data_IF_246982583527
#
_entry.id   IF_246982583527
#
_cell.length_a   1.000
_cell.length_b   1.000
_cell.length_c   1.000
_cell.angle_alpha   90.00
_cell.angle_beta   90.00
_cell.angle_gamma   90.00
#
_symmetry.space_group_name_H-M   'P 1'
#
loop_
_entity.id
_entity.type
_entity.pdbx_description
1 polymer ?
#
# COMPACT_ATOMS: atom_id res chain seq x y z
N UNK A 1 -10.60 8.64 8.88
CA UNK A 1 -11.55 8.51 8.46
C UNK A 1 -11.86 6.40 8.40
N UNK A 2 -12.90 6.23 8.57
CA UNK A 2 -13.50 4.97 8.81
C UNK A 2 -12.83 4.20 7.08
N UNK A 3 -12.98 5.25 6.07
CA UNK A 3 -12.18 4.37 5.15
C UNK A 3 -10.52 4.58 4.90
N UNK A 4 -10.26 5.49 5.38
CA UNK A 4 -8.69 5.62 5.03
C UNK A 4 -8.17 4.26 6.23
N UNK A 5 -9.04 3.91 7.37
CA UNK A 5 -8.49 3.03 7.96
C UNK A 5 -8.75 1.64 7.46
N UNK A 6 -9.33 1.50 6.84
CA UNK A 6 -9.94 0.37 5.98
C UNK A 6 -8.98 -0.09 4.91
N UNK A 7 -8.38 1.21 4.32
CA UNK A 7 -7.40 1.08 2.93
C UNK A 7 -5.97 0.53 3.37
N UNK A 8 -5.63 1.31 4.29
CA UNK A 8 -4.57 0.90 5.17
C UNK A 8 -4.05 -0.46 5.38
N UNK A 9 -5.50 -0.92 5.98
CA UNK A 9 -5.44 -2.41 6.77
C UNK A 9 -5.14 -3.46 5.26
N UNK A 10 -6.01 -2.58 4.12
CA UNK A 10 -5.85 -3.62 2.96
C UNK A 10 -4.67 -3.45 2.21
N UNK A 11 -4.05 -2.53 2.48
CA UNK A 11 -2.63 -2.05 2.05
C UNK A 11 -1.49 -3.07 2.74
N UNK A 12 -1.87 -3.01 4.19
CA UNK A 12 -0.97 -4.34 4.44
C UNK A 12 -0.69 -5.53 4.20
N UNK A 13 -2.08 -5.89 4.17
CA UNK A 13 -2.39 -7.43 3.86
C UNK A 13 -1.99 -7.59 2.03
N UNK A 14 -2.29 -6.63 1.29
CA UNK A 14 -1.75 -6.86 -0.21
C UNK A 14 -0.35 -6.87 0.00
N UNK A 15 0.27 -6.29 1.00
CA UNK A 15 2.05 -5.95 0.19
C UNK A 15 2.50 -6.90 0.54
N UNK A 16 1.63 -7.73 1.56
CA UNK A 16 2.17 -9.37 2.07
C UNK A 16 2.28 -10.63 1.26
N UNK A 17 1.39 -10.07 0.00
CA UNK A 17 1.43 -11.05 -1.45
C UNK A 17 2.35 -10.51 -1.85
N UNK A 18 3.75 -11.56 -2.38
CA UNK A 18 4.63 -11.14 -2.98
C UNK A 18 4.20 -10.85 -4.42
N UNK A 19 3.40 -12.11 -4.91
CA UNK A 19 2.29 -11.68 -6.55
C UNK A 19 2.20 -10.88 -6.73
N UNK A 20 1.28 -10.01 -5.95
CA UNK A 20 1.01 -8.55 -6.24
C UNK A 20 1.79 -7.39 -6.50
N UNK A 21 1.92 -6.65 -7.97
CA UNK A 21 2.33 -5.52 -7.88
C UNK A 21 1.96 -4.51 -7.49
N UNK A 22 2.65 -3.61 -7.58
CA UNK A 22 2.57 -1.97 -6.14
C UNK A 22 1.45 -1.36 -7.58
N UNK A 23 1.50 -1.59 -8.64
CA UNK A 23 0.30 -1.11 -9.36
C UNK A 23 -1.08 -1.61 -9.36
N UNK A 24 -0.89 -2.92 -9.18
CA UNK A 24 -2.69 -3.74 -8.74
C UNK A 24 -2.90 -3.05 -7.62
N UNK A 25 -2.29 -3.42 -6.29
CA UNK A 25 -2.52 -2.79 -5.17
C UNK A 25 -3.37 -1.16 -5.13
N UNK A 26 -2.71 -0.29 -6.06
CA UNK A 26 -3.29 0.78 -6.40
C UNK A 26 -4.38 0.84 -6.93
N UNK A 27 -4.84 0.15 -7.83
CA UNK A 27 -6.10 0.11 -8.51
C UNK A 27 -7.24 -0.73 -7.61
N UNK A 28 -6.36 -1.54 -7.02
CA UNK A 28 -7.48 -2.76 -5.53
C UNK A 28 -8.02 -1.56 -4.58
N UNK A 29 -7.11 -0.76 -4.16
CA UNK A 29 -7.34 0.29 -3.50
C UNK A 29 -7.93 1.65 -3.41
N UNK A 30 -8.79 1.33 -4.95
CA UNK A 30 -9.25 2.28 -5.44
C UNK A 30 -8.50 4.13 -5.84
N UNK A 31 -7.37 4.12 -5.31
CA UNK A 31 -6.55 5.30 -5.94
C UNK A 31 -6.27 5.51 -7.88
N UNK A 32 -6.13 6.54 -7.85
CA UNK A 32 -5.91 6.70 -9.77
C UNK A 32 -4.99 6.44 -10.00
N UNK A 33 -3.85 6.90 -9.33
CA UNK A 33 -2.28 6.27 -9.93
C UNK A 33 -1.36 5.85 -8.54
N UNK A 34 -0.41 5.22 -8.96
CA UNK A 34 0.70 4.60 -8.11
C UNK A 34 1.16 5.88 -7.22
N UNK A 35 1.59 6.85 -7.46
CA UNK A 35 1.76 8.24 -6.87
C UNK A 35 0.67 8.95 -5.92
N UNK A 36 -0.13 7.99 -5.91
CA UNK A 36 -1.41 8.72 -5.19
C UNK A 36 -1.17 7.64 -3.80
N UNK A 37 -1.07 6.52 -3.59
CA UNK A 37 -1.05 5.14 -3.14
C UNK A 37 0.30 5.77 -2.36
N UNK A 38 1.68 5.85 -3.04
CA UNK A 38 2.67 5.53 -2.32
C UNK A 38 2.55 7.08 -1.35
N UNK A 39 2.25 8.49 -1.30
CA UNK A 39 1.80 8.95 -0.68
C UNK A 39 1.29 8.87 0.44
N UNK A 40 0.24 8.43 0.10
CA UNK A 40 -0.93 8.03 1.13
C UNK A 40 -0.35 6.89 2.00
N UNK A 41 0.00 5.84 1.74
CA UNK A 41 0.88 4.96 2.92
C UNK A 41 2.56 5.13 3.17
N UNK A 42 3.10 6.47 2.88
CA UNK A 42 3.74 6.85 3.79
C UNK A 42 3.57 7.90 4.77
N UNK A 43 1.92 8.89 4.70
CA UNK A 43 1.53 9.23 5.31
C UNK A 43 1.02 7.94 6.65
N UNK A 44 0.49 6.90 6.43
CA UNK A 44 -0.04 6.54 6.95
C UNK A 44 1.58 5.24 8.05
N UNK A 45 2.40 4.91 7.49
CA UNK A 45 3.49 3.89 7.93
C UNK A 45 5.00 4.50 8.22
N UNK A 46 5.41 5.42 7.05
CA UNK A 46 6.23 6.51 7.70
C UNK A 46 7.17 5.99 6.28
N UNK A 47 6.88 4.80 5.39
CA UNK A 47 7.87 4.08 4.30
C UNK A 47 6.68 3.95 3.16
N UNK A 48 7.61 4.00 2.36
CA UNK A 48 6.99 3.46 0.80
C UNK A 48 6.76 2.19 0.74
N UNK A 49 6.02 2.32 -0.19
CA UNK A 49 5.39 0.48 -0.32
C UNK A 49 6.22 -0.43 -0.62
N UNK A 50 7.43 0.25 -1.48
CA UNK A 50 8.23 -0.61 -1.99
C UNK A 50 9.32 -0.65 -0.36
N UNK A 51 9.18 -0.47 0.08
CA UNK A 51 10.32 -0.14 1.68
C UNK A 51 9.31 -0.96 2.33
N UNK A 52 8.26 -0.97 2.37
CA UNK A 52 7.36 -1.89 3.53
C UNK A 52 7.94 -2.99 2.71
N UNK A 53 7.22 -3.78 1.39
CA UNK A 53 7.53 -4.77 1.01
C UNK A 53 8.70 -5.83 1.17
N UNK A 54 9.89 -4.59 1.39
CA UNK A 54 11.59 -5.12 1.24
C UNK A 54 11.69 -5.90 2.54
N UNK A 55 11.61 -4.78 3.92
CA UNK A 55 11.69 -5.06 4.65
C UNK A 55 10.98 -6.40 5.02
N UNK A 56 9.52 -6.57 4.83
CA UNK A 56 8.70 -7.50 5.16
C UNK A 56 9.18 -8.70 4.64
N UNK A 57 10.10 -9.00 3.56
CA UNK A 57 10.36 -9.98 3.03
C UNK A 57 11.88 -10.76 3.94
N UNK A 58 11.96 -9.93 4.88
CA UNK A 58 12.98 -10.79 5.66
C UNK A 58 12.48 -10.77 6.76
#
# INVERSE_FOLDING_TARGET
SLLEEVRRELALQYLHQKHRSIGEITYLLGFSEPSNFTRAFRRWSGTSPNEFRQRAAH
#
